data_IF_319435313620
#
_entry.id   IF_319435313620
#
_cell.length_a   1.000
_cell.length_b   1.000
_cell.length_c   1.000
_cell.angle_alpha   90.00
_cell.angle_beta   90.00
_cell.angle_gamma   90.00
#
_symmetry.space_group_name_H-M   'P 1'
#
loop_
_entity.id
_entity.type
_entity.pdbx_description
1 polymer ?
#
# COMPACT_ATOMS: atom_id res chain seq x y z
N UNK A 1 -0.11 15.48 -5.13
CA UNK A 1 -1.10 14.72 -4.45
C UNK A 1 -1.68 14.26 -4.99
N UNK A 2 -2.01 12.78 -4.88
CA UNK A 2 -2.94 11.68 -5.62
C UNK A 2 -3.73 11.06 -4.40
N UNK A 3 -4.43 10.56 -4.72
CA UNK A 3 -6.03 9.95 -4.11
C UNK A 3 -5.73 8.63 -4.62
N UNK A 4 -5.70 7.47 -3.44
CA UNK A 4 -5.93 6.00 -3.79
C UNK A 4 -7.01 5.84 -2.92
N UNK A 5 -7.68 4.81 -3.15
CA UNK A 5 -8.68 4.09 -2.12
C UNK A 5 -8.71 2.22 -2.43
N UNK A 6 -8.64 1.34 -1.34
CA UNK A 6 -8.01 0.21 -1.10
C UNK A 6 -9.41 -0.22 -0.48
N UNK A 7 -10.38 -1.26 -1.56
CA UNK A 7 -11.41 -1.76 -0.92
C UNK A 7 -10.82 -3.19 -0.76
N UNK A 8 -11.42 -4.03 0.63
CA UNK A 8 -10.94 -5.03 0.70
C UNK A 8 -11.80 -6.09 1.35
N UNK A 9 -12.32 -7.19 1.47
CA UNK A 9 -12.61 -7.84 2.08
C UNK A 9 -12.28 -8.78 3.56
N UNK A 10 -12.93 -7.95 4.76
CA UNK A 10 -12.34 -7.39 5.94
C UNK A 10 -12.86 -9.13 7.11
N UNK A 11 -13.67 -10.39 6.06
CA UNK A 11 -13.55 -11.25 6.52
C UNK A 11 -12.50 -12.23 6.71
N UNK A 12 -11.47 -11.73 5.67
CA UNK A 12 -10.13 -12.22 5.14
C UNK A 12 -9.04 -11.44 4.84
N UNK A 13 -8.97 -10.38 5.04
CA UNK A 13 -8.24 -9.32 5.72
C UNK A 13 -8.58 -7.99 6.94
N UNK A 14 -7.02 -8.55 7.28
CA UNK A 14 -7.59 -7.32 8.70
C UNK A 14 -7.04 -6.00 8.54
N UNK A 15 -7.71 -4.91 8.91
CA UNK A 15 -7.13 -3.33 8.98
C UNK A 15 -6.14 -2.90 8.62
N UNK A 16 -5.25 -3.33 9.98
CA UNK A 16 -3.95 -3.58 9.87
C UNK A 16 -3.31 -3.77 8.67
N UNK A 17 -3.34 -5.03 8.22
CA UNK A 17 -2.75 -5.22 6.44
C UNK A 17 -3.25 -4.49 5.56
N UNK A 18 -4.18 -4.26 5.79
CA UNK A 18 -4.78 -3.16 4.47
C UNK A 18 -4.34 -2.20 4.02
N UNK A 19 -4.20 -1.68 5.39
CA UNK A 19 -3.45 -0.05 5.61
C UNK A 19 -1.90 -0.06 5.36
N UNK A 20 -1.51 -1.24 5.87
CA UNK A 20 0.24 -1.48 5.66
C UNK A 20 0.12 -1.75 4.00
N UNK A 21 -0.68 -2.38 3.24
CA UNK A 21 -0.46 -2.58 1.74
C UNK A 21 -0.92 -1.08 1.02
N UNK A 22 -1.73 -0.63 1.23
CA UNK A 22 -2.13 0.77 0.65
C UNK A 22 -0.58 2.11 1.07
N UNK A 23 -0.18 1.44 2.07
CA UNK A 23 1.05 2.47 2.24
C UNK A 23 2.08 2.18 1.45
N UNK A 24 2.60 0.74 1.63
CA UNK A 24 3.26 0.41 0.69
C UNK A 24 3.21 1.10 -0.99
N UNK A 25 2.26 0.34 -1.30
CA UNK A 25 2.14 1.07 -2.92
C UNK A 25 2.25 2.60 -3.10
N UNK A 26 1.42 3.36 -2.05
CA UNK A 26 1.51 4.78 -2.27
C UNK A 26 3.01 5.17 -2.00
N UNK A 27 3.85 4.60 -1.64
CA UNK A 27 5.66 4.89 -1.15
C UNK A 27 6.28 4.41 -2.37
N UNK A 28 5.69 3.15 -3.15
CA UNK A 28 6.49 2.74 -4.71
C UNK A 28 5.91 3.55 -5.38
N UNK A 29 4.69 4.37 -5.34
CA UNK A 29 4.14 5.03 -6.45
C UNK A 29 4.75 6.96 -6.31
N UNK A 30 5.23 6.73 -5.02
CA UNK A 30 5.82 8.21 -4.88
C UNK A 30 7.92 8.11 -4.87
N UNK A 31 8.28 7.33 -4.67
CA UNK A 31 9.78 7.06 -5.09
C UNK A 31 9.94 5.43 -5.73
N UNK A 32 9.80 5.01 -6.81
CA UNK A 32 9.71 3.71 -7.28
C UNK A 32 11.06 3.43 -7.14
N UNK A 33 12.07 3.93 -6.75
CA UNK A 33 13.21 3.44 -6.76
C UNK A 33 13.26 2.45 -5.52
N UNK A 34 12.09 2.55 -4.42
CA UNK A 34 12.20 1.64 -3.48
C UNK A 34 11.74 0.05 -3.78
N UNK A 35 11.34 -0.19 -5.05
CA UNK A 35 10.95 -1.18 -5.50
C UNK A 35 12.35 -1.77 -5.71
N UNK A 36 13.43 -1.22 -6.55
CA UNK A 36 14.84 -1.86 -6.85
C UNK A 36 15.60 -2.02 -5.62
N UNK A 37 14.93 -1.44 -4.31
CA UNK A 37 16.03 -1.36 -3.60
C UNK A 37 15.41 -2.38 -2.21
N UNK A 38 14.31 -3.23 -2.44
CA UNK A 38 13.98 -4.06 -1.42
C UNK A 38 13.81 -3.08 0.01
N UNK A 39 13.66 -2.15 0.29
CA UNK A 39 13.78 -1.16 1.30
C UNK A 39 12.36 -0.89 1.85
#
# INVERSE_FOLDING_TARGET
>A
MMYVALTYDHRIIDGKESVQFLKTIKEILEDPARLLLEL
#
